data_IF_997445083540
#
_entry.id   IF_997445083540
#
_cell.length_a   1.000
_cell.length_b   1.000
_cell.length_c   1.000
_cell.angle_alpha   90.00
_cell.angle_beta   90.00
_cell.angle_gamma   90.00
#
_symmetry.space_group_name_H-M   'P 1'
#
loop_
_entity.id
_entity.type
_entity.pdbx_description
1 polymer ?
#
# COMPACT_ATOMS: atom_id res chain seq x y z
N UNK A 1 12.08 14.65 -25.75
CA UNK A 1 10.82 13.43 -26.35
C UNK A 1 11.04 12.77 -25.14
N UNK A 2 9.98 12.59 -24.11
CA UNK A 2 8.51 12.72 -24.30
C UNK A 2 7.95 13.14 -22.53
N UNK A 3 7.32 14.80 -22.73
CA UNK A 3 7.16 14.44 -21.52
C UNK A 3 5.22 14.16 -21.43
N UNK A 4 5.10 12.89 -21.30
CA UNK A 4 3.74 12.54 -21.31
C UNK A 4 2.98 13.04 -20.23
N UNK A 5 1.79 13.35 -21.23
CA UNK A 5 0.58 14.72 -20.49
C UNK A 5 0.34 13.87 -18.99
N UNK A 6 0.86 14.25 -17.77
CA UNK A 6 -0.56 14.20 -16.48
C UNK A 6 -2.00 14.35 -16.95
N UNK A 7 -2.61 13.21 -17.37
CA UNK A 7 -3.86 13.50 -17.09
C UNK A 7 -3.98 13.38 -15.77
N UNK A 8 -4.75 14.44 -14.63
CA UNK A 8 -5.19 14.66 -13.49
C UNK A 8 -6.12 13.22 -13.61
N UNK A 9 -6.05 12.01 -13.37
CA UNK A 9 -6.78 11.30 -12.78
C UNK A 9 -6.52 10.87 -11.52
N UNK A 10 -8.29 11.32 -11.24
CA UNK A 10 -8.20 10.80 -9.03
C UNK A 10 -7.20 9.67 -9.13
N UNK A 11 -6.43 10.20 -8.22
CA UNK A 11 -5.84 8.83 -7.10
C UNK A 11 -6.66 8.02 -6.69
N UNK A 12 -6.67 6.89 -6.99
CA UNK A 12 -7.67 5.54 -6.59
C UNK A 12 -6.81 4.86 -5.70
N UNK A 13 -7.83 4.07 -5.07
CA UNK A 13 -7.14 3.21 -3.78
C UNK A 13 -6.90 1.88 -5.09
N UNK A 14 -5.85 1.13 -4.13
CA UNK A 14 -5.31 0.08 -4.90
C UNK A 14 -3.88 0.19 -5.92
N UNK A 15 -3.94 1.78 -5.93
CA UNK A 15 -2.69 1.94 -7.07
C UNK A 15 -1.57 1.96 -6.52
N UNK A 16 -0.59 1.61 -6.96
CA UNK A 16 1.14 1.50 -6.67
C UNK A 16 1.65 2.32 -6.89
N UNK A 17 2.14 3.46 -6.14
CA UNK A 17 3.01 5.06 -6.03
C UNK A 17 4.15 4.45 -5.49
N UNK A 18 5.45 5.21 -6.05
CA UNK A 18 6.76 6.15 -5.27
C UNK A 18 6.03 6.98 -4.82
N UNK A 19 6.10 7.15 -3.38
CA UNK A 19 6.09 8.09 -2.60
C UNK A 19 7.16 8.55 -2.15
N UNK A 20 7.53 9.48 -1.26
CA UNK A 20 8.86 10.18 -0.93
C UNK A 20 8.56 11.15 0.95
N UNK A 21 8.35 10.50 2.02
CA UNK A 21 8.33 11.12 3.23
C UNK A 21 9.00 11.26 4.29
N UNK A 22 10.32 11.40 3.84
CA UNK A 22 11.78 11.40 4.61
C UNK A 22 12.54 10.42 4.10
N UNK A 23 12.06 9.11 3.14
CA UNK A 23 12.64 7.91 2.41
C UNK A 23 11.78 7.64 1.88
N UNK A 24 12.23 7.63 0.26
CA UNK A 24 11.74 6.93 -1.24
C UNK A 24 11.29 5.26 -0.61
N UNK A 25 9.87 4.61 -0.87
CA UNK A 25 9.02 3.73 -0.63
C UNK A 25 8.11 3.97 -2.23
N UNK A 26 7.83 2.66 -1.95
CA UNK A 26 6.78 2.36 -2.90
C UNK A 26 5.53 1.65 -1.60
N UNK A 27 4.27 2.34 -2.34
CA UNK A 27 2.92 2.13 -1.26
C UNK A 27 1.92 2.07 -1.98
N UNK A 28 0.72 1.64 -1.65
CA UNK A 28 -0.56 1.15 -2.01
C UNK A 28 -1.42 1.86 -1.44
N UNK A 29 -2.09 2.75 -2.52
CA UNK A 29 -3.06 4.25 -1.86
C UNK A 29 -4.71 2.86 -1.12
N UNK A 30 -4.88 3.14 0.18
CA UNK A 30 -5.86 2.92 0.76
C UNK A 30 -7.31 4.09 0.61
N UNK A 31 -7.08 5.05 0.39
CA UNK A 31 -7.85 5.67 -0.06
C UNK A 31 -7.87 6.60 -1.42
N UNK A 32 -9.20 6.86 -1.78
CA UNK A 32 -8.90 7.65 -3.49
C UNK A 32 -8.83 9.23 -2.82
N UNK A 33 -8.82 9.96 -3.83
CA UNK A 33 -8.95 11.58 -3.81
C UNK A 33 -9.52 12.41 -3.10
N UNK A 34 -10.78 11.74 -3.21
CA UNK A 34 -11.88 12.88 -1.83
C UNK A 34 -11.23 12.91 -0.46
N UNK A 35 -10.46 12.72 -0.37
CA UNK A 35 -9.50 12.98 1.05
C UNK A 35 -8.45 14.03 0.71
N UNK A 36 -8.39 15.30 2.11
CA UNK A 36 -6.64 16.07 1.89
C UNK A 36 -5.87 15.16 2.18
N UNK A 37 -5.45 13.66 2.62
CA UNK A 37 -4.98 13.43 2.86
C UNK A 37 -5.05 11.74 2.05
N UNK A 38 -3.88 11.12 2.08
CA UNK A 38 -4.17 9.67 1.51
C UNK A 38 -3.35 8.44 2.41
N UNK A 39 -4.36 7.73 3.28
CA UNK A 39 -3.85 6.64 3.40
C UNK A 39 -3.69 5.44 3.08
N UNK A 40 -2.40 5.15 3.12
CA UNK A 40 -1.25 4.31 1.85
C UNK A 40 -0.85 3.51 3.47
N UNK A 41 -0.43 1.87 2.20
CA UNK A 41 0.14 1.07 3.70
C UNK A 41 1.77 0.60 2.16
N UNK A 42 2.66 1.43 3.12
CA UNK A 42 3.93 0.83 2.27
C UNK A 42 4.12 -0.65 2.03
N UNK A 43 5.27 -0.84 1.09
CA UNK A 43 5.50 -1.82 0.29
C UNK A 43 6.90 -2.31 0.87
N UNK A 44 7.10 -3.51 1.57
CA UNK A 44 8.17 -3.88 2.73
C UNK A 44 8.63 -5.25 2.19
N UNK A 45 9.90 -5.71 2.42
CA UNK A 45 10.44 -6.63 2.21
C UNK A 45 9.87 -8.31 3.40
N UNK A 46 9.46 -9.36 2.37
CA UNK A 46 9.10 -10.46 3.50
C UNK A 46 9.24 -10.94 4.68
N UNK A 47 8.75 -10.62 5.38
CA UNK A 47 9.45 -11.17 7.33
C UNK A 47 10.32 -12.43 6.71
N UNK A 48 10.56 -13.06 6.12
CA UNK A 48 11.40 -14.20 6.43
C UNK A 48 10.85 -15.48 6.87
N UNK A 49 10.43 -15.13 8.02
CA UNK A 49 9.31 -16.27 8.96
C UNK A 49 8.04 -16.44 9.34
N UNK A 50 7.96 -17.06 9.72
CA UNK A 50 6.58 -17.44 10.03
C UNK A 50 5.71 -16.25 10.64
N UNK A 51 4.35 -15.90 10.28
CA UNK A 51 3.42 -15.20 11.11
C UNK A 51 2.46 -15.15 11.86
N UNK A 52 1.88 -16.65 11.61
CA UNK A 52 0.82 -16.91 11.86
C UNK A 52 -0.04 -16.71 13.50
N UNK A 53 -1.24 -15.84 12.69
CA UNK A 53 -1.96 -15.09 13.57
C UNK A 53 -1.28 -13.62 14.32
N UNK A 54 0.05 -13.31 13.75
CA UNK A 54 0.49 -12.15 14.18
C UNK A 54 0.29 -10.99 13.01
N UNK A 55 0.32 -11.56 11.83
CA UNK A 55 0.18 -10.46 10.95
C UNK A 55 -0.20 -11.38 9.64
N UNK A 56 -0.72 -10.69 8.58
CA UNK A 56 -0.80 -11.36 7.18
C UNK A 56 0.10 -10.56 6.28
N UNK A 57 0.68 -11.37 5.09
CA UNK A 57 1.74 -10.68 4.26
C UNK A 57 0.61 -11.07 2.75
N UNK A 58 0.51 -9.26 1.97
CA UNK A 58 -0.12 -9.86 0.76
C UNK A 58 1.19 -9.57 -0.37
N UNK A 59 1.31 -10.22 -1.75
CA UNK A 59 2.69 -10.03 -2.35
C UNK A 59 2.11 -8.90 -3.38
N UNK A 60 3.39 -7.85 -3.47
CA UNK A 60 3.01 -6.77 -4.44
C UNK A 60 4.32 -6.77 -5.11
N UNK A 61 4.24 -7.17 -6.43
CA UNK A 61 4.97 -7.23 -7.59
C UNK A 61 5.13 -6.91 -9.26
N UNK A 62 6.00 -7.93 -9.68
CA UNK A 62 5.51 -7.64 -11.19
C UNK A 62 4.06 -7.63 -11.91
N UNK A 63 3.40 -8.55 -11.57
CA UNK A 63 2.16 -8.37 -11.65
C UNK A 63 1.40 -7.65 -11.48
N UNK A 64 1.55 -6.36 -10.42
CA UNK A 64 0.71 -4.83 -10.68
C UNK A 64 1.75 -3.98 -10.90
N UNK A 65 2.72 -4.09 -12.22
CA UNK A 65 4.00 -3.01 -12.27
C UNK A 65 4.91 -2.63 -11.57
N UNK A 66 4.78 -3.44 -10.70
CA UNK A 66 5.46 -3.13 -9.51
C UNK A 66 7.09 -3.61 -9.86
N UNK A 67 8.11 -2.53 -10.31
CA UNK A 67 9.04 -3.12 -10.43
C UNK A 67 10.37 -3.93 -9.51
N UNK A 68 9.58 -3.65 -8.20
CA UNK A 68 10.08 -3.99 -6.92
C UNK A 68 9.18 -5.43 -6.53
N UNK A 69 9.84 -6.27 -5.65
CA UNK A 69 8.70 -7.51 -5.09
C UNK A 69 8.60 -7.07 -3.73
N UNK A 70 7.71 -7.49 -3.04
CA UNK A 70 7.37 -6.69 -1.74
C UNK A 70 6.17 -7.29 -1.07
N UNK A 71 5.96 -7.07 0.03
CA UNK A 71 4.29 -7.24 0.64
C UNK A 71 3.79 -6.23 1.50
N UNK A 72 2.59 -6.18 1.51
CA UNK A 72 1.52 -5.63 2.39
C UNK A 72 1.61 -6.33 3.45
N UNK A 73 2.05 -5.68 4.90
CA UNK A 73 1.86 -6.59 5.98
C UNK A 73 0.47 -6.11 7.26
N UNK A 74 -0.16 -6.84 7.01
CA UNK A 74 -1.01 -6.29 7.88
C UNK A 74 -1.12 -7.19 9.48
N UNK A 75 -0.87 -6.34 10.67
CA UNK A 75 -0.50 -7.14 11.75
C UNK A 75 -2.14 -7.38 11.98
N UNK A 76 -2.48 -8.29 12.90
CA UNK A 76 -3.52 -8.81 13.14
C UNK A 76 -3.30 -8.52 14.70
N UNK A 77 -5.03 -7.88 15.47
CA UNK A 77 -5.29 -6.98 16.22
C UNK A 77 -4.94 -8.21 17.74
N UNK A 78 -4.52 -7.95 18.77
CA UNK A 78 -4.50 -8.88 20.02
C UNK A 78 -4.26 -8.03 21.20
N UNK A 79 -5.22 -8.67 22.10
CA UNK A 79 -4.85 -8.17 23.32
C UNK A 79 -3.05 -8.21 23.89
N UNK A 80 -3.02 -6.99 24.83
CA UNK A 80 -1.63 -6.81 25.03
C UNK A 80 -0.45 -6.15 24.04
N UNK A 81 -0.59 -5.92 22.92
CA UNK A 81 0.17 -5.92 21.45
C UNK A 81 -0.32 -4.56 20.73
N UNK A 82 0.80 -3.96 20.42
CA UNK A 82 0.63 -2.75 19.76
C UNK A 82 0.72 -3.31 18.36
N UNK A 83 0.11 -3.20 17.36
CA UNK A 83 0.11 -3.74 15.72
C UNK A 83 1.31 -2.80 15.04
N UNK A 84 2.04 -3.44 14.82
CA UNK A 84 3.03 -3.26 14.07
C UNK A 84 2.78 -2.90 12.65
N UNK A 85 1.90 -1.98 12.24
CA UNK A 85 1.39 -2.28 10.90
C UNK A 85 1.92 -0.46 10.24
N UNK A 86 2.34 -1.23 8.61
CA UNK A 86 3.27 0.22 8.27
C UNK A 86 2.48 1.14 7.26
N UNK A 87 1.37 1.62 8.24
CA UNK A 87 0.69 2.70 7.41
C UNK A 87 1.50 4.00 7.44
N UNK A 88 0.50 4.88 6.56
CA UNK A 88 1.41 6.24 6.50
C UNK A 88 0.30 6.78 6.08
N UNK A 89 0.40 8.01 6.28
CA UNK A 89 -1.01 9.35 5.88
C UNK A 89 0.17 9.91 4.79
N UNK A 90 -0.26 10.56 4.02
CA UNK A 90 0.44 11.01 2.69
C UNK A 90 -0.67 12.25 1.91
N UNK A 91 0.35 13.07 2.08
CA UNK A 91 -0.08 14.37 0.78
C UNK A 91 -0.11 14.23 -0.19
N UNK A 92 -0.44 15.08 -1.21
CA UNK A 92 -0.40 14.40 -2.86
C UNK A 92 1.22 15.05 -3.11
N UNK A 93 1.65 15.98 -2.31
CA UNK A 93 3.33 16.17 -2.83
C UNK A 93 4.24 15.08 -2.62
N UNK A 94 3.96 14.51 -1.33
CA UNK A 94 4.62 13.03 -1.57
C UNK A 94 4.40 11.93 -2.23
N UNK A 95 3.72 11.80 -3.58
CA UNK A 95 3.34 11.30 -3.88
C UNK A 95 3.96 11.77 -5.84
N UNK A 96 5.34 10.99 -5.55
CA UNK A 96 6.01 11.09 -7.09
C UNK A 96 5.49 10.67 -8.30
N UNK A 97 5.42 9.18 -8.44
CA UNK A 97 5.22 8.64 -9.89
C UNK A 97 4.22 7.52 -9.27
N UNK A 98 2.91 7.37 -10.18
CA UNK A 98 2.32 6.25 -10.24
C UNK A 98 3.13 4.73 -10.89
N UNK A 99 3.27 3.92 -10.49
CA UNK A 99 3.93 2.63 -10.62
C UNK A 99 3.01 1.42 -10.89
N UNK A 100 1.94 1.40 -10.75
CA UNK A 100 0.98 0.60 -11.06
C UNK A 100 -0.52 0.34 -10.54
N UNK A 101 -0.95 -0.53 -10.39
CA UNK A 101 -2.30 -0.98 -9.43
C UNK A 101 -2.16 -2.32 -9.31
N UNK A 102 -3.35 -2.30 -7.82
CA UNK A 102 -3.21 -4.25 -7.87
C UNK A 102 -4.86 -4.39 -8.54
N UNK A 103 -4.64 -5.51 -9.06
CA UNK A 103 -5.78 -6.32 -10.23
C UNK A 103 -6.73 -6.22 -8.61
N UNK A 104 -7.80 -6.35 -8.96
CA UNK A 104 -9.26 -6.41 -8.66
C UNK A 104 -9.36 -7.59 -7.49
N UNK A 105 -8.77 -8.67 -7.84
CA UNK A 105 -8.84 -9.76 -6.92
C UNK A 105 -8.02 -9.53 -5.91
N UNK A 106 -6.62 -8.92 -5.81
CA UNK A 106 -5.66 -8.30 -4.67
C UNK A 106 -6.19 -7.52 -4.31
N UNK A 107 -6.82 -6.58 -4.77
CA UNK A 107 -7.58 -5.64 -4.27
C UNK A 107 -8.71 -5.97 -3.03
N UNK A 108 -9.35 -6.96 -3.30
CA UNK A 108 -10.09 -7.54 -2.62
C UNK A 108 -9.23 -8.35 -1.38
N UNK A 109 -8.45 -9.37 -1.92
CA UNK A 109 -7.76 -9.80 -0.76
C UNK A 109 -7.33 -8.77 -0.15
N UNK A 110 -6.51 -7.61 -0.28
CA UNK A 110 -6.02 -6.43 0.41
C UNK A 110 -7.35 -6.21 1.86
N UNK A 111 -8.77 -5.76 1.07
CA UNK A 111 -9.91 -5.37 1.88
C UNK A 111 -10.09 -6.57 2.73
N UNK A 112 -10.06 -7.40 2.63
CA UNK A 112 -10.29 -8.70 3.59
C UNK A 112 -8.96 -8.76 5.04
N UNK A 113 -7.96 -8.55 4.02
CA UNK A 113 -6.38 -8.19 5.44
C UNK A 113 -6.63 -7.37 6.07
N UNK A 114 -7.22 -6.22 5.74
CA UNK A 114 -7.65 -4.73 6.29
C UNK A 114 -8.64 -4.58 7.56
N UNK A 115 -9.84 -5.57 7.06
CA UNK A 115 -10.96 -6.01 8.14
C UNK A 115 -10.32 -7.04 8.90
N UNK A 116 -9.78 -7.93 8.80
CA UNK A 116 -8.95 -8.72 10.00
C UNK A 116 -7.77 -7.93 10.55
N UNK A 117 -7.20 -6.98 10.13
CA UNK A 117 -6.12 -6.21 10.72
C UNK A 117 -7.06 -5.13 11.71
N UNK A 118 -8.39 -5.18 11.56
CA UNK A 118 -9.40 -3.89 12.37
C UNK A 118 -8.65 -2.63 11.68
N UNK A 119 -8.47 -2.69 10.38
CA UNK A 119 -8.52 -1.35 9.73
C UNK A 119 -9.00 -0.73 8.74
N UNK A 120 -10.42 -1.15 8.88
CA UNK A 120 -11.92 -1.30 8.35
C UNK A 120 -12.66 -1.63 8.94
#
# INVERSE_FOLDING_TARGET
MFARSMSGGAMQRGEVWRADFGERRLVVLLSGEEASEFRAMQVVAPAGTELSGMAAELAVGACEGSPLEGVLRVALPRPGQIPCTWLVTLTREDLIERVGALSSAKLGELQDLLRLGGLE
#
